data_IF_653581083275
#
_entry.id   IF_653581083275
#
_cell.length_a   1.000
_cell.length_b   1.000
_cell.length_c   1.000
_cell.angle_alpha   90.00
_cell.angle_beta   90.00
_cell.angle_gamma   90.00
#
_symmetry.space_group_name_H-M   'P 1'
#
loop_
_entity.id
_entity.type
_entity.pdbx_description
1 polymer ?
#
# COMPACT_ATOMS: atom_id res chain seq x y z
N UNK A 1 -24.72 1.63 -3.32
CA UNK A 1 -23.33 0.83 -3.40
C UNK A 1 -22.76 1.29 -1.84
N UNK A 2 -22.99 0.92 -1.11
CA UNK A 2 -21.99 1.19 0.10
C UNK A 2 -20.57 1.14 0.02
N UNK A 3 -20.26 2.57 0.25
CA UNK A 3 -18.11 2.21 0.16
C UNK A 3 -17.91 1.91 1.49
N UNK A 4 -18.39 2.03 2.42
CA UNK A 4 -17.48 1.52 3.80
C UNK A 4 -15.89 1.38 3.81
N UNK A 5 -15.42 2.41 3.49
CA UNK A 5 -14.19 2.55 3.95
C UNK A 5 -13.61 2.32 5.04
N UNK A 6 -12.27 1.52 5.09
CA UNK A 6 -12.10 1.26 6.80
C UNK A 6 -10.72 2.66 7.20
N UNK A 7 -10.80 3.33 6.13
CA UNK A 7 -9.57 4.48 6.07
C UNK A 7 -10.15 5.20 5.06
N UNK A 8 -9.57 6.53 5.36
CA UNK A 8 -9.63 7.55 4.06
C UNK A 8 -8.83 8.81 4.09
N UNK A 9 -8.55 9.83 2.89
CA UNK A 9 -7.57 10.60 2.94
C UNK A 9 -8.34 11.51 1.93
N UNK A 10 -8.05 12.81 2.39
CA UNK A 10 -8.34 13.69 1.24
C UNK A 10 -7.18 14.40 0.45
N UNK A 11 -7.09 14.81 -1.29
CA UNK A 11 -6.44 15.61 -1.73
C UNK A 11 -5.90 16.74 -1.14
N UNK A 12 -4.90 17.18 -1.67
CA UNK A 12 -4.71 18.88 -0.90
C UNK A 12 -5.71 19.68 -1.62
N UNK A 13 -6.29 19.52 -2.67
CA UNK A 13 -7.49 20.74 -3.73
C UNK A 13 -8.47 20.19 -2.83
N UNK A 14 -8.88 19.46 -1.97
CA UNK A 14 -10.26 18.89 -1.27
C UNK A 14 -11.06 18.29 -2.17
N UNK A 15 -11.07 17.83 -3.83
CA UNK A 15 -11.77 17.99 -4.49
C UNK A 15 -12.14 16.01 -4.48
N UNK A 16 -11.28 15.44 -4.26
CA UNK A 16 -10.91 14.13 -4.36
C UNK A 16 -10.87 13.28 -2.52
N UNK A 17 -11.36 12.04 -2.48
CA UNK A 17 -11.61 11.20 -1.55
C UNK A 17 -10.82 10.04 -2.46
N UNK A 18 -9.31 9.63 -1.00
CA UNK A 18 -8.90 8.32 -1.04
C UNK A 18 -9.41 6.99 -0.42
N UNK A 19 -9.97 6.70 -0.97
CA UNK A 19 -11.46 5.32 0.06
C UNK A 19 -10.33 4.13 -0.10
N UNK A 20 -9.43 3.68 1.39
CA UNK A 20 -9.42 2.22 1.72
C UNK A 20 -10.22 1.20 1.88
N UNK A 21 -10.25 0.26 1.10
CA UNK A 21 -11.32 -0.71 1.07
C UNK A 21 -10.60 -1.93 0.84
N UNK A 22 -11.86 -3.22 1.53
CA UNK A 22 -10.98 -4.36 1.81
C UNK A 22 -9.79 -4.59 2.46
N UNK A 23 -9.51 -4.19 3.52
CA UNK A 23 -8.22 -4.34 3.69
C UNK A 23 -7.96 -5.69 4.49
N UNK A 24 -6.92 -6.24 4.51
CA UNK A 24 -5.93 -7.17 5.04
C UNK A 24 -4.76 -7.06 5.67
N UNK A 25 -4.70 -7.29 7.00
CA UNK A 25 -3.70 -7.00 7.85
C UNK A 25 -2.85 -7.77 7.37
N UNK A 26 -1.55 -6.84 7.49
CA UNK A 26 -0.21 -8.37 7.44
C UNK A 26 0.60 -8.08 8.72
N UNK A 27 1.40 -6.91 9.35
CA UNK A 27 1.53 -6.68 10.31
C UNK A 27 1.09 -6.04 11.73
N UNK A 28 2.12 -5.00 12.32
CA UNK A 28 1.30 -4.36 13.16
C UNK A 28 0.34 -2.80 12.49
N UNK A 29 1.17 -2.38 11.50
CA UNK A 29 1.07 -1.62 10.82
C UNK A 29 0.32 -1.22 9.51
N UNK A 30 1.27 -2.56 8.55
CA UNK A 30 0.87 -2.55 7.24
C UNK A 30 -0.26 -3.72 7.05
N UNK A 31 -0.38 -3.61 5.85
CA UNK A 31 -1.60 -4.08 5.45
C UNK A 31 -1.93 -3.67 4.39
N UNK A 32 -2.76 -4.91 3.54
CA UNK A 32 -3.02 -4.91 1.96
C UNK A 32 -4.51 -4.21 1.92
N UNK A 33 -4.29 -3.21 1.13
CA UNK A 33 -6.19 -2.22 0.66
C UNK A 33 -6.23 -2.46 -0.79
N UNK A 34 -7.83 -2.57 -1.37
CA UNK A 34 -8.02 -1.56 -2.50
C UNK A 34 -8.79 -0.51 -2.64
N UNK A 35 -8.24 0.26 -3.14
CA UNK A 35 -8.21 1.99 -2.97
C UNK A 35 -9.31 2.20 -4.47
N UNK A 36 -10.09 3.09 -3.73
CA UNK A 36 -11.05 3.71 -5.11
C UNK A 36 -10.92 5.43 -4.22
N UNK A 37 -10.84 6.34 -5.39
CA UNK A 37 -10.80 7.70 -5.61
C UNK A 37 -11.97 8.28 -5.81
N UNK A 38 -12.83 8.81 -5.08
CA UNK A 38 -14.03 9.34 -4.84
C UNK A 38 -14.28 10.79 -4.94
N UNK A 39 -14.72 11.32 -6.37
CA UNK A 39 -15.07 12.53 -6.52
C UNK A 39 -16.13 13.73 -6.06
N UNK A 40 -15.79 14.23 -5.30
CA UNK A 40 -16.87 15.21 -4.44
C UNK A 40 -17.81 15.94 -5.11
N UNK A 41 -17.09 16.35 -5.95
CA UNK A 41 -18.19 17.29 -6.93
C UNK A 41 -19.31 16.32 -7.92
N UNK A 42 -18.68 15.09 -8.14
CA UNK A 42 -19.65 14.33 -9.18
C UNK A 42 -20.26 13.24 -8.65
N UNK A 43 -19.50 12.94 -7.61
CA UNK A 43 -20.14 12.06 -6.83
C UNK A 43 -19.66 10.37 -7.54
N UNK A 44 -18.53 10.62 -8.48
CA UNK A 44 -17.68 9.44 -8.95
C UNK A 44 -17.27 8.55 -8.34
N UNK A 45 -17.01 7.45 -8.49
CA UNK A 45 -16.09 6.41 -7.84
C UNK A 45 -14.89 5.94 -9.27
N UNK A 46 -13.58 5.70 -9.20
CA UNK A 46 -13.05 5.66 -9.84
C UNK A 46 -11.75 4.81 -9.13
N UNK A 47 -11.93 3.14 -9.61
CA UNK A 47 -10.77 2.24 -8.68
C UNK A 47 -9.71 2.87 -9.05
N UNK A 48 -8.28 2.61 -8.06
CA UNK A 48 -7.22 2.86 -8.20
C UNK A 48 -6.81 1.80 -8.90
N UNK A 49 -6.33 2.04 -10.62
CA UNK A 49 -5.52 0.82 -11.08
C UNK A 49 -4.03 1.09 -11.51
N UNK A 50 -3.55 0.06 -11.54
CA UNK A 50 -1.98 -0.23 -12.05
C UNK A 50 -2.10 0.54 -13.63
N UNK A 51 -2.41 -0.55 -14.61
CA UNK A 51 -2.56 -0.50 -15.92
C UNK A 51 -3.64 0.13 -16.18
N UNK A 52 -4.43 0.96 -17.32
CA UNK A 52 -5.83 1.08 -17.89
C UNK A 52 -6.40 -0.03 -18.69
N UNK A 53 -5.36 -0.83 -19.15
CA UNK A 53 -6.18 -1.91 -20.05
C UNK A 53 -6.19 -3.26 -19.21
N UNK A 54 -5.93 -3.51 -18.09
CA UNK A 54 -6.54 -4.30 -17.64
C UNK A 54 -7.81 -3.38 -16.44
N UNK A 55 -8.92 -4.45 -16.35
CA UNK A 55 -10.13 -4.11 -15.35
C UNK A 55 -9.41 -4.39 -13.97
N UNK A 56 -8.59 -4.38 -13.34
CA UNK A 56 -8.08 -4.58 -12.12
C UNK A 56 -8.20 -3.82 -11.13
N UNK A 57 -8.34 -3.92 -10.04
CA UNK A 57 -8.62 -3.55 -8.92
C UNK A 57 -7.48 -3.92 -7.64
N UNK A 58 -6.82 -4.25 -7.84
CA UNK A 58 -5.74 -4.71 -6.74
C UNK A 58 -5.34 -4.18 -5.44
N UNK A 59 -5.10 -4.93 -5.07
CA UNK A 59 -4.58 -4.98 -3.11
C UNK A 59 -3.28 -4.12 -3.66
N UNK A 60 -3.16 -2.82 -2.72
CA UNK A 60 -2.03 -2.34 -2.75
C UNK A 60 -1.20 -2.09 -1.51
N UNK A 61 -0.06 -2.01 -1.40
CA UNK A 61 0.60 -2.34 0.18
C UNK A 61 0.06 -0.69 0.88
N UNK A 62 0.41 0.97 0.05
CA UNK A 62 0.03 1.90 0.38
C UNK A 62 -0.04 2.55 -0.64
N UNK A 63 -0.94 3.75 -0.31
CA UNK A 63 -1.63 4.68 -1.32
C UNK A 63 -1.46 6.14 -0.44
N UNK A 64 -0.80 6.88 -0.84
CA UNK A 64 -1.11 8.17 -0.60
C UNK A 64 -1.49 9.81 -1.88
N UNK A 65 -2.17 10.55 -1.57
CA UNK A 65 -2.46 11.80 -2.12
C UNK A 65 -0.82 12.19 -1.99
N UNK A 66 0.24 13.06 -3.06
CA UNK A 66 0.54 14.15 -2.78
C UNK A 66 0.40 15.33 -2.39
N UNK A 67 1.40 16.05 -0.95
CA UNK A 67 1.41 17.05 -0.73
C UNK A 67 0.25 18.18 -0.91
N UNK A 68 0.77 18.43 -2.54
CA UNK A 68 0.20 19.89 -3.80
C UNK A 68 -0.82 19.47 -4.66
N UNK A 69 -1.75 19.50 -4.75
CA UNK A 69 -2.80 19.22 -6.42
C UNK A 69 -3.15 17.56 -6.08
N UNK A 70 -3.50 16.86 -6.97
CA UNK A 70 -4.58 15.68 -6.97
C UNK A 70 -3.61 14.03 -7.04
N UNK A 71 -1.91 14.60 -7.30
CA UNK A 71 -1.27 12.75 -7.92
C UNK A 71 -0.92 12.36 -6.55
N UNK A 72 -1.03 10.70 -6.37
CA UNK A 72 -1.08 9.76 -5.89
C UNK A 72 0.11 8.89 -6.03
N UNK A 73 0.59 8.86 -4.86
CA UNK A 73 1.81 7.75 -4.87
C UNK A 73 1.84 6.30 -4.28
N UNK A 74 1.55 5.12 -5.03
CA UNK A 74 0.85 4.25 -4.52
C UNK A 74 2.41 2.69 -4.41
N UNK A 75 2.45 1.95 -3.70
CA UNK A 75 3.09 0.86 -3.57
C UNK A 75 2.37 -0.33 -4.06
N UNK A 76 2.49 -1.14 -5.18
CA UNK A 76 2.30 -2.46 -5.51
C UNK A 76 3.10 -3.46 -5.97
N UNK A 77 2.91 -4.75 -5.40
CA UNK A 77 4.61 -5.53 -5.54
C UNK A 77 5.48 -5.04 -4.87
N UNK A 78 5.70 -4.10 -3.74
CA UNK A 78 6.81 -3.44 -3.37
C UNK A 78 7.55 -2.30 -4.30
N UNK A 79 7.24 -2.58 -5.37
CA UNK A 79 7.08 -1.26 -5.94
C UNK A 79 6.53 0.25 -6.20
N UNK A 80 7.60 0.82 -6.04
CA UNK A 80 6.50 2.39 -6.09
C UNK A 80 6.01 2.82 -7.35
N UNK A 81 4.51 3.31 -7.33
CA UNK A 81 4.40 3.49 -8.85
C UNK A 81 3.88 5.35 -8.29
N UNK A 82 3.69 6.11 -9.69
CA UNK A 82 3.02 7.38 -9.52
C UNK A 82 2.17 7.14 -10.27
N UNK A 83 0.51 7.79 -10.08
CA UNK A 83 -0.64 8.13 -10.76
C UNK A 83 -0.94 9.88 -10.79
N UNK A 84 0.23 10.69 -12.46
CA UNK A 84 -0.21 12.01 -11.66
C UNK A 84 -1.59 12.78 -11.49
N UNK A 85 -2.80 12.50 -11.61
CA UNK A 85 -3.71 12.98 -11.47
C UNK A 85 -4.80 11.51 -10.64
N UNK A 86 -5.94 11.60 -10.02
CA UNK A 86 -6.85 11.28 -9.23
C UNK A 86 -7.69 10.66 -10.42
N UNK A 87 -7.81 11.46 -11.32
CA UNK A 87 -8.98 10.63 -12.19
C UNK A 87 -7.85 9.59 -14.06
N UNK A 88 -6.65 9.79 -13.34
CA UNK A 88 -5.86 9.42 -14.53
C UNK A 88 -6.01 7.73 -14.57
N UNK A 89 -5.79 7.19 -15.82
CA UNK A 89 -5.89 5.70 -15.67
C UNK A 89 -4.82 5.40 -15.86
N UNK A 90 -3.79 5.13 -15.72
CA UNK A 90 -2.75 5.05 -15.94
C UNK A 90 -1.74 5.42 -14.51
N UNK A 91 -0.84 4.30 -13.97
CA UNK A 91 0.63 5.02 -13.01
C UNK A 91 1.60 4.47 -13.75
N UNK A 92 2.63 5.25 -13.49
CA UNK A 92 4.04 4.96 -13.77
C UNK A 92 4.78 4.72 -12.60
N UNK A 93 5.49 3.28 -13.51
CA UNK A 93 6.42 2.32 -12.52
C UNK A 93 7.19 3.49 -12.17
N UNK A 94 8.29 3.67 -11.42
CA UNK A 94 9.11 4.72 -10.59
C UNK A 94 10.36 3.48 -10.23
N UNK A 95 10.28 2.30 -9.27
CA UNK A 95 11.17 1.59 -9.20
C UNK A 95 10.99 0.22 -9.70
N UNK A 96 12.27 -0.77 -10.03
CA UNK A 96 12.11 -1.63 -11.00
C UNK A 96 12.95 -2.64 -9.97
N UNK A 97 12.57 -2.55 -9.13
CA UNK A 97 14.12 -3.58 -7.97
C UNK A 97 13.03 -4.42 -7.70
N UNK A 98 12.18 -4.95 -7.21
CA UNK A 98 11.42 -5.38 -5.92
C UNK A 98 11.40 -6.88 -6.51
N UNK A 99 12.03 -7.17 -5.49
CA UNK A 99 11.69 -8.94 -5.39
C UNK A 99 10.74 -9.11 -4.10
N UNK A 100 9.55 -9.35 -4.43
CA UNK A 100 8.62 -10.14 -3.27
C UNK A 100 9.32 -11.13 -1.99
N UNK A 101 9.25 -10.38 -1.18
CA UNK A 101 9.61 -11.39 0.28
C UNK A 101 11.28 -11.23 0.30
N UNK A 102 12.27 -10.16 -0.48
CA UNK A 102 13.53 -9.95 -0.31
C UNK A 102 13.66 -8.36 -0.81
N UNK A 103 13.62 -7.85 -1.48
CA UNK A 103 13.75 -6.06 -1.52
C UNK A 103 12.21 -5.29 -2.07
N UNK A 104 11.99 -4.60 -1.05
CA UNK A 104 11.21 -3.54 -0.99
C UNK A 104 11.31 -2.77 -1.02
N UNK A 105 10.16 -1.64 -1.92
CA UNK A 105 11.20 -0.20 -1.90
C UNK A 105 9.49 0.82 -1.27
N UNK A 106 9.83 1.24 -0.60
CA UNK A 106 8.85 2.73 -0.38
C UNK A 106 7.78 2.04 1.01
N UNK A 107 7.86 0.58 0.92
CA UNK A 107 7.97 -0.40 2.31
C UNK A 107 8.67 -0.62 3.10
N UNK A 108 8.76 -0.63 4.54
CA UNK A 108 9.46 -1.34 5.63
C UNK A 108 9.14 -2.61 5.62
N UNK A 109 10.49 -3.61 5.61
CA UNK A 109 10.17 -5.13 6.17
C UNK A 109 9.90 -5.17 7.64
N UNK A 110 9.55 -6.50 7.93
CA UNK A 110 9.03 -6.59 9.73
C UNK A 110 9.87 -5.62 10.47
N UNK A 111 11.06 -5.59 10.70
CA UNK A 111 11.85 -5.18 11.44
C UNK A 111 11.95 -3.68 11.30
N UNK A 112 12.40 -3.27 10.19
CA UNK A 112 11.72 -1.33 10.39
C UNK A 112 10.24 -0.97 10.66
N UNK A 113 9.57 -2.15 10.47
CA UNK A 113 7.98 -1.92 10.97
C UNK A 113 7.82 -1.30 12.07
N UNK A 114 8.16 -2.96 12.30
CA UNK A 114 7.62 -2.89 14.21
C UNK A 114 8.97 -2.29 15.05
N UNK A 115 10.41 -2.20 14.84
CA UNK A 115 11.25 -1.64 15.92
C UNK A 115 11.46 -0.33 15.42
N UNK A 116 11.39 -0.17 14.45
CA UNK A 116 12.35 1.01 14.30
C UNK A 116 11.58 2.45 13.44
N UNK A 117 10.93 2.19 12.79
CA UNK A 117 10.14 3.32 11.84
C UNK A 117 8.73 3.31 12.61
N UNK A 118 8.15 2.16 13.44
CA UNK A 118 7.08 1.69 13.90
C UNK A 118 5.33 2.93 13.14
N UNK A 119 5.90 2.39 12.12
CA UNK A 119 5.15 2.51 10.89
C UNK A 119 4.73 2.01 9.16
N UNK A 120 3.54 1.78 8.60
CA UNK A 120 4.21 0.86 7.67
C UNK A 120 4.30 1.85 5.81
N UNK A 121 4.96 2.61 5.81
CA UNK A 121 5.31 3.52 5.17
C UNK A 121 7.01 4.02 5.03
N UNK A 122 8.01 4.07 3.91
CA UNK A 122 9.08 4.33 4.32
C UNK A 122 9.09 5.06 2.52
N UNK A 123 7.84 6.22 2.98
CA UNK A 123 8.35 7.28 1.48
C UNK A 123 7.74 8.52 2.39
N UNK A 124 8.95 9.64 1.74
CA UNK A 124 8.27 10.96 2.26
C UNK A 124 8.46 11.58 1.23
N UNK A 125 7.35 12.61 1.46
CA UNK A 125 6.86 13.73 0.17
C UNK A 125 7.73 15.07 0.38
N UNK A 126 8.01 15.59 -0.40
CA UNK A 126 8.34 17.16 -0.35
C UNK A 126 7.21 17.88 -0.12
N UNK A 127 7.07 19.12 0.65
CA UNK A 127 6.32 19.83 1.10
C UNK A 127 5.65 20.81 -0.71
N UNK A 128 6.38 20.79 -1.37
CA UNK A 128 6.24 21.37 -2.50
C UNK A 128 5.68 19.92 -3.93
N UNK A 129 5.56 19.10 -3.13
CA UNK A 129 5.21 18.06 -4.17
C UNK A 129 6.26 17.72 -5.55
N UNK A 130 6.98 17.96 -4.98
CA UNK A 130 7.78 17.94 -6.52
C UNK A 130 8.83 16.81 -6.42
N UNK A 131 9.84 16.66 -4.90
CA UNK A 131 10.50 15.66 -4.65
C UNK A 131 10.00 14.30 -3.49
N UNK A 132 10.23 13.46 -3.50
CA UNK A 132 10.25 12.03 -3.33
C UNK A 132 11.51 11.41 -2.71
N UNK A 133 11.59 11.53 -1.68
CA UNK A 133 12.49 10.26 -0.76
C UNK A 133 11.72 9.52 0.15
N UNK A 134 12.61 7.70 -0.64
CA UNK A 134 11.90 6.38 -0.34
C UNK A 134 13.29 5.73 0.21
N UNK A 135 12.99 4.47 1.22
CA UNK A 135 14.08 3.67 1.13
C UNK A 135 13.74 2.24 0.47
N UNK A 136 14.96 1.50 0.21
CA UNK A 136 15.10 0.39 -0.04
C UNK A 136 15.35 -0.48 0.59
N UNK A 137 14.61 -1.86 1.12
CA UNK A 137 15.06 -2.56 1.70
C UNK A 137 15.48 -3.94 1.24
N UNK A 138 16.66 -4.68 1.77
CA UNK A 138 17.29 -5.78 1.25
C UNK A 138 17.42 -6.78 1.76
N UNK A 139 17.12 -7.94 2.27
CA UNK A 139 16.50 -9.11 2.83
C UNK A 139 17.69 -10.25 2.64
N UNK A 140 17.95 -10.21 1.08
CA UNK A 140 18.85 -11.34 0.62
C UNK A 140 19.89 -11.95 1.40
N UNK A 141 20.30 -11.41 2.41
CA UNK A 141 21.42 -11.84 3.47
C UNK A 141 20.49 -12.20 4.41
N UNK A 142 19.40 -11.79 4.75
CA UNK A 142 18.42 -11.49 5.96
C UNK A 142 18.32 -13.25 6.86
N UNK A 143 18.51 -13.85 7.82
CA UNK A 143 17.84 -15.21 7.89
C UNK A 143 16.58 -15.21 7.86
N UNK A 144 15.88 -16.03 7.58
CA UNK A 144 14.21 -15.81 7.56
C UNK A 144 14.07 -16.64 8.74
N UNK A 145 13.00 -16.39 9.33
CA UNK A 145 12.66 -17.03 10.76
C UNK A 145 11.44 -17.84 10.48
N UNK A 146 11.10 -19.48 10.97
CA UNK A 146 9.86 -20.02 10.64
C UNK A 146 9.25 -20.19 12.14
N UNK A 147 8.17 -20.07 12.11
CA UNK A 147 6.79 -20.03 13.52
C UNK A 147 5.48 -21.14 12.76
N UNK A 148 5.45 -21.91 14.07
CA UNK A 148 3.71 -22.92 13.82
C UNK A 148 2.81 -21.51 14.24
N UNK A 149 2.13 -21.19 13.23
CA UNK A 149 0.57 -20.70 13.06
C UNK A 149 -0.16 -21.54 12.87
N UNK A 150 -0.86 -21.40 14.40
CA UNK A 150 -2.15 -22.45 14.71
C UNK A 150 -3.57 -21.70 14.15
N UNK A 151 -3.62 -20.54 13.97
CA UNK A 151 -4.82 -19.93 13.59
C UNK A 151 -5.15 -18.43 14.63
N UNK A 152 -6.55 -17.57 14.50
CA UNK A 152 -7.11 -17.01 15.86
C UNK A 152 -7.79 -17.51 16.14
N UNK A 153 -7.99 -17.51 17.66
CA UNK A 153 -9.21 -18.11 18.34
C UNK A 153 -10.67 -17.90 18.33
N UNK A 154 -10.96 -16.62 17.59
CA UNK A 154 -12.16 -16.41 16.89
C UNK A 154 -12.41 -16.97 15.58
N UNK A 155 -11.64 -17.90 15.24
CA UNK A 155 -11.88 -18.12 13.46
C UNK A 155 -11.24 -19.78 13.24
N UNK A 156 -10.68 -19.82 11.89
CA UNK A 156 -10.39 -21.05 11.57
C UNK A 156 -9.30 -21.90 12.93
N UNK A 157 -9.51 -22.37 13.85
CA UNK A 157 -8.32 -23.16 14.87
C UNK A 157 -7.82 -24.13 13.56
N UNK A 158 -7.08 -24.69 13.32
CA UNK A 158 -6.03 -25.45 12.35
C UNK A 158 -6.02 -26.20 13.65
N UNK A 159 -6.23 -27.78 13.14
CA UNK A 159 -6.02 -29.28 14.01
C UNK A 159 -4.01 -29.13 13.71
N UNK A 160 -3.58 -28.95 12.91
CA UNK A 160 -2.21 -28.86 12.66
C UNK A 160 -1.75 -26.85 12.04
N UNK A 161 -0.52 -26.75 12.42
CA UNK A 161 0.27 -25.89 12.33
C UNK A 161 0.60 -25.38 10.86
N UNK A 162 0.09 -24.23 10.24
CA UNK A 162 0.59 -23.61 9.06
C UNK A 162 1.99 -22.76 9.45
N UNK A 163 3.49 -23.56 9.00
CA UNK A 163 4.34 -22.63 9.09
C UNK A 163 4.18 -21.68 8.30
N UNK A 164 4.76 -20.65 9.08
CA UNK A 164 4.79 -19.11 8.39
C UNK A 164 6.56 -18.69 9.27
N UNK A 165 6.56 -17.77 7.92
CA UNK A 165 7.75 -17.40 7.60
C UNK A 165 7.85 -16.03 7.73
N UNK A 166 9.08 -15.12 8.74
CA UNK A 166 9.32 -13.95 8.98
C UNK A 166 10.80 -13.38 8.44
N UNK A 167 10.91 -12.21 7.78
CA UNK A 167 12.36 -11.50 7.46
C UNK A 167 11.82 -10.44 7.83
#
# INVERSE_FOLDING_TARGET
KTLAPVKFSISADRRYLLLAQNVKKLFRHSFLAQYTVYDITTSETIPLTINSQLDDWPYLLHAEFTPKGQAIVLVYEYDIYYRPSARALQAYRLTKTAVPGIVYNGVPDWLYEEEILHTNKAIWLSTDGHLMLYTTFNDTLVQEQQFAWYGTATGDINLYPQIRSLR
#
